data_IF_404720335863
#
_entry.id   IF_404720335863
#
_cell.length_a   1.000
_cell.length_b   1.000
_cell.length_c   1.000
_cell.angle_alpha   90.00
_cell.angle_beta   90.00
_cell.angle_gamma   90.00
#
_symmetry.space_group_name_H-M   'P 1'
#
loop_
_entity.id
_entity.type
_entity.pdbx_description
1 polymer ?
#
# COMPACT_ATOMS: atom_id res chain seq x y z
N UNK A 1 -6.21 10.33 25.09
CA UNK A 1 -5.56 9.30 25.78
C UNK A 1 -3.73 10.36 25.51
N UNK A 2 -3.45 11.09 26.37
CA UNK A 2 -2.24 11.93 26.43
C UNK A 2 -0.89 10.52 25.51
N UNK A 3 -1.11 10.60 24.41
CA UNK A 3 0.56 9.83 24.06
C UNK A 3 1.63 10.15 24.81
N UNK A 4 2.99 9.68 25.15
CA UNK A 4 4.49 10.45 25.28
C UNK A 4 4.58 11.38 23.92
N UNK A 5 4.24 11.14 23.00
CA UNK A 5 4.14 12.17 21.91
C UNK A 5 2.86 12.15 20.85
N UNK A 6 1.90 12.96 20.94
CA UNK A 6 0.56 12.63 20.14
C UNK A 6 -0.60 12.96 20.58
N UNK A 7 -1.65 12.86 19.62
CA UNK A 7 -2.76 13.15 20.10
C UNK A 7 -3.56 11.37 20.49
N UNK A 8 -4.42 10.97 20.81
CA UNK A 8 -5.74 9.49 20.66
C UNK A 8 -5.71 9.55 19.55
N UNK A 9 -5.89 8.69 18.77
CA UNK A 9 -6.50 8.32 17.90
C UNK A 9 -7.74 7.85 17.87
N UNK A 10 -8.82 9.19 16.67
CA UNK A 10 -10.11 9.19 16.74
C UNK A 10 -10.70 8.16 15.67
N UNK A 11 -11.68 7.84 15.90
CA UNK A 11 -12.43 7.48 14.77
C UNK A 11 -13.92 6.56 15.20
N UNK A 12 -14.41 6.20 14.03
CA UNK A 12 -15.65 5.41 14.16
C UNK A 12 -15.86 4.25 12.90
N UNK A 13 -16.33 3.56 12.83
CA UNK A 13 -16.60 2.12 12.11
C UNK A 13 -18.31 1.85 12.07
N UNK A 14 -18.45 1.31 10.48
CA UNK A 14 -19.96 1.00 10.22
C UNK A 14 -19.57 -0.09 10.13
N UNK A 15 -20.98 -1.16 10.17
CA UNK A 15 -20.71 -2.32 10.03
C UNK A 15 -22.02 -2.82 9.52
N UNK A 16 -22.87 -3.00 8.19
CA UNK A 16 -23.51 -3.18 7.04
C UNK A 16 -23.86 -4.76 6.66
N UNK A 17 -24.89 -5.27 7.17
CA UNK A 17 -25.18 -6.59 7.38
C UNK A 17 -25.95 -6.78 5.57
N UNK A 18 -25.81 -7.79 4.80
CA UNK A 18 -25.99 -7.69 3.81
C UNK A 18 -26.00 -9.17 3.22
N UNK A 19 -27.12 -9.43 2.25
CA UNK A 19 -26.79 -11.36 1.91
C UNK A 19 -26.08 -11.39 1.62
N UNK A 20 -25.06 -11.02 1.14
CA UNK A 20 -23.76 -11.74 0.80
C UNK A 20 -22.81 -11.73 2.01
N UNK A 21 -23.51 -11.10 3.27
CA UNK A 21 -22.35 -10.98 4.46
C UNK A 21 -22.10 -9.88 5.27
N UNK A 22 -21.01 -9.21 5.92
CA UNK A 22 -20.81 -7.96 6.28
C UNK A 22 -19.88 -7.32 5.72
N UNK A 23 -20.40 -6.42 5.22
CA UNK A 23 -19.14 -5.02 4.80
C UNK A 23 -19.38 -4.05 6.11
N UNK A 24 -18.10 -3.18 5.99
CA UNK A 24 -17.93 -2.27 6.59
C UNK A 24 -16.79 -1.26 6.06
N UNK A 25 -16.93 -0.15 6.67
CA UNK A 25 -15.98 1.01 6.72
C UNK A 25 -15.72 1.36 8.29
N UNK A 26 -14.38 1.89 7.71
CA UNK A 26 -13.81 2.78 9.35
C UNK A 26 -13.17 4.14 8.31
N UNK A 27 -13.39 5.16 9.51
CA UNK A 27 -13.22 6.53 9.29
C UNK A 27 -12.20 6.72 10.38
N UNK A 28 -11.06 7.45 9.98
CA UNK A 28 -10.23 7.82 11.35
C UNK A 28 -10.23 9.40 11.18
N UNK A 29 -10.00 9.95 12.43
CA UNK A 29 -10.17 11.45 12.41
C UNK A 29 -9.12 11.79 11.19
N UNK A 30 -9.52 12.72 10.19
CA UNK A 30 -8.48 13.43 9.42
C UNK A 30 -8.48 12.36 8.39
N UNK A 31 -8.50 11.39 8.05
CA UNK A 31 -8.05 10.88 7.23
C UNK A 31 -9.29 10.13 5.96
N UNK A 32 -8.89 9.45 4.88
CA UNK A 32 -9.88 8.84 3.86
C UNK A 32 -10.41 7.54 4.41
N UNK A 33 -11.83 7.38 4.12
CA UNK A 33 -12.21 6.18 4.58
C UNK A 33 -12.13 5.12 3.98
N UNK A 34 -11.68 4.17 4.77
CA UNK A 34 -11.31 2.48 4.28
C UNK A 34 -12.42 1.76 4.63
N UNK A 35 -12.64 0.73 3.65
CA UNK A 35 -13.06 -0.53 3.57
C UNK A 35 -12.25 -1.28 4.77
N UNK A 36 -13.34 -2.25 6.00
CA UNK A 36 -12.62 -3.10 6.90
C UNK A 36 -12.81 -4.53 5.89
N UNK A 37 -11.94 -5.35 5.71
CA UNK A 37 -11.84 -6.68 5.10
C UNK A 37 -11.75 -7.91 6.71
N UNK A 38 -11.85 -8.91 6.51
CA UNK A 38 -11.84 -10.27 7.74
C UNK A 38 -12.80 -9.65 8.83
N UNK A 39 -13.81 -9.29 9.05
CA UNK A 39 -15.26 -9.25 9.54
C UNK A 39 -15.65 -10.58 10.38
N UNK A 40 -15.38 -10.74 11.52
CA UNK A 40 -15.61 -11.47 11.88
C UNK A 40 -16.45 -11.52 13.26
N UNK A 41 -17.48 -12.32 13.41
CA UNK A 41 -17.73 -12.27 14.94
C UNK A 41 -17.28 -13.42 15.68
N UNK A 42 -16.63 -13.16 17.00
CA UNK A 42 -16.09 -13.75 17.97
C UNK A 42 -17.07 -14.84 18.71
N UNK A 43 -17.92 -14.00 19.18
CA UNK A 43 -19.32 -14.05 19.88
C UNK A 43 -20.24 -13.21 19.57
N UNK A 44 -21.57 -13.29 19.52
CA UNK A 44 -22.67 -12.66 19.81
C UNK A 44 -22.50 -11.15 19.97
N UNK A 45 -21.62 -10.40 20.77
CA UNK A 45 -21.27 -9.76 21.15
C UNK A 45 -19.71 -8.70 20.58
N UNK A 46 -18.87 -9.52 20.40
CA UNK A 46 -17.58 -9.43 20.48
C UNK A 46 -17.46 -9.71 18.73
N UNK A 47 -16.58 -8.89 18.17
CA UNK A 47 -16.32 -8.49 16.89
C UNK A 47 -14.77 -8.37 16.74
N UNK A 48 -14.64 -8.48 15.55
CA UNK A 48 -12.69 -8.04 15.09
C UNK A 48 -13.41 -8.36 13.61
N UNK A 49 -12.02 -7.40 12.70
CA UNK A 49 -12.01 -7.17 11.43
C UNK A 49 -10.55 -6.57 11.60
N UNK A 50 -10.18 -6.61 9.54
CA UNK A 50 -8.69 -5.95 9.73
C UNK A 50 -8.68 -4.41 8.86
N UNK A 51 -8.12 -3.56 8.89
CA UNK A 51 -7.51 -2.68 8.08
C UNK A 51 -6.02 -2.29 8.15
N UNK A 52 -5.81 -1.91 6.63
CA UNK A 52 -4.51 -1.51 6.89
C UNK A 52 -4.63 0.16 7.19
N UNK A 53 -4.25 -0.06 7.86
CA UNK A 53 -3.42 1.46 8.32
C UNK A 53 -2.58 2.38 7.90
N UNK A 54 -2.33 3.66 8.16
CA UNK A 54 -0.85 4.34 8.39
C UNK A 54 0.28 3.92 9.32
N UNK A 55 -0.51 3.66 10.01
CA UNK A 55 -0.06 3.15 11.59
C UNK A 55 0.44 1.28 11.71
N UNK A 56 0.34 0.69 10.25
CA UNK A 56 0.42 -0.62 10.05
C UNK A 56 -0.96 -1.04 10.11
N UNK A 57 -0.67 -2.97 10.21
CA UNK A 57 -2.18 -3.43 10.66
C UNK A 57 -2.53 -2.85 11.67
N UNK A 58 -4.04 -3.10 11.67
CA UNK A 58 -5.18 -2.37 12.33
C UNK A 58 -6.40 -3.82 12.24
N UNK A 59 -6.36 -4.24 13.81
CA UNK A 59 -7.01 -5.20 14.18
C UNK A 59 -8.01 -4.88 15.57
N UNK A 60 -9.22 -4.55 15.80
CA UNK A 60 -10.04 -4.67 16.58
C UNK A 60 -10.53 -5.29 17.18
N UNK A 61 -10.35 -5.74 18.51
CA UNK A 61 -11.41 -7.00 19.13
C UNK A 61 -11.69 -6.47 20.45
N UNK A 62 -13.49 -5.93 19.72
CA UNK A 62 -14.09 -4.96 20.81
C UNK A 62 -15.32 -5.73 21.20
N UNK A 63 -15.97 -5.68 22.03
CA UNK A 63 -17.47 -5.68 22.54
C UNK A 63 -17.99 -4.88 22.57
N UNK A 64 -19.52 -5.08 21.95
CA UNK A 64 -20.54 -4.11 21.43
C UNK A 64 -21.72 -4.55 22.65
N UNK A 65 -21.50 -3.50 23.15
CA UNK A 65 -22.84 -3.69 24.33
C UNK A 65 -24.04 -2.57 23.29
N UNK A 66 -25.77 -2.09 23.80
CA UNK A 66 -26.50 -1.62 23.54
C UNK A 66 -25.62 -0.23 23.01
N UNK A 67 -25.24 0.89 23.65
CA UNK A 67 -24.27 1.99 23.49
C UNK A 67 -22.68 1.86 23.62
N UNK A 68 -22.81 1.04 24.60
CA UNK A 68 -20.43 1.02 24.27
C UNK A 68 -20.51 0.16 23.99
N UNK A 69 -18.85 0.17 23.55
CA UNK A 69 -17.92 -0.05 22.63
C UNK A 69 -16.39 0.01 23.64
N UNK A 70 -16.20 -1.29 24.11
CA UNK A 70 -15.16 -1.57 24.72
C UNK A 70 -14.03 -2.61 24.25
N UNK A 71 -12.79 -2.75 24.40
CA UNK A 71 -11.56 -3.81 23.94
C UNK A 71 -10.53 -3.08 23.93
N UNK A 72 -9.81 -3.87 22.75
CA UNK A 72 -8.56 -3.35 22.63
C UNK A 72 -8.19 -3.23 20.67
N UNK A 73 -7.08 -2.69 20.45
CA UNK A 73 -6.72 -3.13 18.81
C UNK A 73 -5.66 -3.51 18.89
N UNK A 74 -5.39 -4.30 18.12
CA UNK A 74 -3.77 -4.41 17.96
C UNK A 74 -3.06 -3.24 16.84
N UNK A 75 -1.81 -2.75 16.81
CA UNK A 75 -1.32 -2.09 15.98
C UNK A 75 0.14 -2.19 15.99
N UNK A 76 0.40 -2.70 14.88
CA UNK A 76 2.25 -2.94 14.68
C UNK A 76 2.14 -4.51 16.07
N UNK A 77 2.69 -3.83 16.77
CA UNK A 77 3.38 -5.11 17.92
C UNK A 77 2.30 -4.92 19.52
N UNK A 78 1.41 -4.31 19.42
CA UNK A 78 1.05 -3.88 20.80
C UNK A 78 -0.31 -4.05 20.61
N UNK A 79 -1.23 -4.37 21.58
CA UNK A 79 -2.48 -4.21 22.23
C UNK A 79 -2.54 -2.93 23.37
N UNK A 80 -3.40 -1.72 22.21
CA UNK A 80 -4.01 -0.55 22.75
C UNK A 80 -5.66 -0.67 23.57
N UNK A 81 -5.91 -0.55 24.24
CA UNK A 81 -6.94 -0.18 24.77
C UNK A 81 -8.16 0.49 24.18
N UNK A 82 -9.17 -0.26 23.66
CA UNK A 82 -9.90 1.22 23.23
C UNK A 82 -11.45 1.08 24.16
N UNK A 83 -12.19 2.12 23.82
CA UNK A 83 -13.44 2.05 24.31
C UNK A 83 -14.25 3.98 23.28
N UNK A 84 -15.45 3.60 23.36
CA UNK A 84 -16.54 4.21 22.44
C UNK A 84 -18.07 4.32 22.88
N UNK A 85 -18.70 4.56 22.27
CA UNK A 85 -20.18 5.17 21.86
C UNK A 85 -21.01 4.58 20.61
N UNK A 86 -21.91 4.25 20.69
CA UNK A 86 -22.66 4.17 19.54
C UNK A 86 -22.97 5.83 18.95
N UNK A 87 -22.81 5.73 17.80
CA UNK A 87 -23.24 6.82 17.01
C UNK A 87 -24.56 7.10 16.64
N UNK A 88 -25.38 8.27 16.75
CA UNK A 88 -26.44 8.47 16.14
C UNK A 88 -27.07 7.99 14.37
N UNK A 89 -26.40 8.68 13.61
CA UNK A 89 -26.09 8.50 12.74
C UNK A 89 -24.42 8.25 11.95
N UNK A 90 -24.83 7.69 10.99
CA UNK A 90 -23.10 6.95 10.13
C UNK A 90 -22.96 8.02 10.06
N UNK A 91 -21.37 8.63 9.99
CA UNK A 91 -20.55 9.60 10.04
C UNK A 91 -20.57 9.76 8.08
N UNK A 92 -20.15 10.86 7.89
CA UNK A 92 -19.72 11.71 6.29
C UNK A 92 -18.63 11.32 6.27
N UNK A 93 -17.98 10.03 5.83
CA UNK A 93 -16.65 9.47 5.08
C UNK A 93 -15.87 10.63 4.31
N UNK A 94 -14.95 11.17 4.45
CA UNK A 94 -14.01 11.35 3.79
C UNK A 94 -13.14 10.81 2.44
N UNK A 95 -13.58 11.17 1.63
CA UNK A 95 -13.23 10.27 -0.13
C UNK A 95 -11.98 10.43 -0.10
N UNK A 96 -10.95 9.29 -0.41
CA UNK A 96 -9.94 9.42 -0.81
C UNK A 96 -9.78 10.67 -1.84
N UNK A 97 -8.73 11.79 -2.05
CA UNK A 97 -8.18 12.04 -2.66
C UNK A 97 -7.79 11.85 -3.73
N UNK A 98 -7.86 11.63 -5.16
CA UNK A 98 -7.43 11.25 -6.42
C UNK A 98 -6.92 12.09 -7.35
N UNK A 99 -5.57 11.76 -7.37
CA UNK A 99 -4.92 13.04 -8.80
C UNK A 99 -6.01 12.78 -10.02
N UNK A 100 -6.14 14.18 -10.43
CA UNK A 100 -7.09 14.43 -11.80
C UNK A 100 -5.67 13.97 -12.58
N UNK A 101 -6.18 13.52 -14.02
CA UNK A 101 -5.43 13.14 -15.22
C UNK A 101 -3.96 13.88 -15.54
N UNK A 102 -4.60 15.35 -15.38
CA UNK A 102 -3.36 16.16 -15.52
C UNK A 102 -2.30 16.56 -14.64
N UNK A 103 -2.88 16.51 -13.13
CA UNK A 103 -1.63 16.40 -11.49
C UNK A 103 -0.87 15.52 -12.01
N UNK A 104 -2.03 13.82 -12.30
CA UNK A 104 -0.83 12.50 -12.72
C UNK A 104 0.10 12.94 -13.51
N UNK A 105 -0.28 13.37 -14.68
CA UNK A 105 0.91 13.51 -15.68
C UNK A 105 1.92 14.77 -15.47
N UNK A 106 1.72 15.74 -14.49
CA UNK A 106 2.68 16.87 -13.91
C UNK A 106 3.50 15.77 -12.78
N UNK A 107 2.91 15.81 -12.09
CA UNK A 107 3.53 15.08 -10.45
C UNK A 107 4.36 13.77 -10.86
N UNK A 108 4.29 13.30 -11.72
CA UNK A 108 5.23 12.15 -12.22
C UNK A 108 6.35 12.21 -13.18
N UNK A 109 7.66 11.99 -12.54
CA UNK A 109 8.90 12.62 -12.60
C UNK A 109 9.27 11.43 -13.73
N UNK A 110 8.80 10.16 -13.30
CA UNK A 110 9.93 9.22 -13.70
C UNK A 110 9.59 7.68 -13.26
N UNK A 111 10.82 6.93 -13.00
CA UNK A 111 10.59 5.56 -12.60
C UNK A 111 12.01 5.31 -12.13
N UNK A 112 12.27 4.37 -11.31
CA UNK A 112 13.55 3.84 -11.03
C UNK A 112 13.81 2.15 -11.32
N UNK A 113 14.63 1.89 -11.73
CA UNK A 113 15.09 0.46 -11.65
C UNK A 113 15.72 -0.11 -9.97
N UNK A 114 14.91 -0.33 -9.03
CA UNK A 114 15.31 -1.14 -8.31
C UNK A 114 15.90 -2.48 -8.35
N UNK A 115 16.89 -3.09 -7.64
CA UNK A 115 17.89 -3.82 -7.34
C UNK A 115 18.30 -4.42 -5.89
N UNK A 116 17.42 -5.10 -5.37
CA UNK A 116 17.58 -5.61 -4.12
C UNK A 116 18.69 -6.27 -3.71
N UNK A 117 19.54 -6.14 -2.45
CA UNK A 117 20.88 -6.36 -2.84
C UNK A 117 21.16 -7.98 -1.79
N UNK A 118 19.68 -8.48 -1.35
CA UNK A 118 19.33 -9.53 -0.40
C UNK A 118 20.39 -10.75 -0.90
N UNK A 119 20.70 -10.60 -2.41
CA UNK A 119 20.98 -11.84 -2.48
C UNK A 119 22.10 -11.50 -4.09
N UNK A 120 22.16 -10.07 -4.05
CA UNK A 120 23.40 -9.81 -4.81
C UNK A 120 25.58 -9.62 -4.07
N UNK A 121 26.04 -9.40 -5.18
CA UNK A 121 27.17 -9.10 -4.52
C UNK A 121 27.90 -8.94 -5.95
N UNK A 122 29.48 -8.16 -5.29
CA UNK A 122 29.87 -7.90 -6.83
C UNK A 122 30.56 -8.52 -7.83
N UNK A 123 30.40 -9.95 -7.94
CA UNK A 123 30.46 -11.07 -8.94
C UNK A 123 29.07 -11.39 -9.63
N UNK A 124 27.99 -10.99 -9.32
CA UNK A 124 26.83 -11.26 -9.95
C UNK A 124 25.67 -10.05 -10.05
N UNK A 125 26.31 -8.69 -9.66
CA UNK A 125 25.86 -7.51 -9.85
C UNK A 125 25.14 -7.05 -11.31
N UNK A 126 26.54 -7.86 -12.37
CA UNK A 126 26.15 -7.41 -13.85
C UNK A 126 25.04 -8.51 -14.46
N UNK A 127 25.04 -9.64 -13.65
CA UNK A 127 24.24 -10.48 -14.57
C UNK A 127 23.15 -10.42 -13.91
N UNK A 128 22.94 -9.65 -12.86
CA UNK A 128 21.67 -9.45 -12.32
C UNK A 128 20.74 -8.21 -12.89
N UNK A 129 21.65 -7.54 -12.77
CA UNK A 129 21.31 -5.62 -13.43
C UNK A 129 21.41 -5.16 -14.86
N UNK A 130 22.11 -6.19 -15.90
CA UNK A 130 21.93 -6.38 -17.50
C UNK A 130 21.39 -7.53 -17.86
N UNK A 131 21.01 -7.45 -19.20
CA UNK A 131 21.09 -6.01 -19.26
C UNK A 131 19.28 -5.60 -19.46
N UNK A 132 18.53 -6.12 -18.83
CA UNK A 132 17.20 -5.71 -18.20
C UNK A 132 17.52 -4.51 -17.76
N UNK A 133 17.76 -3.69 -17.22
CA UNK A 133 18.53 -2.10 -16.66
C UNK A 133 18.28 -1.26 -18.12
N UNK A 134 18.84 -1.74 -19.59
CA UNK A 134 18.87 -0.99 -20.58
C UNK A 134 17.28 -1.22 -21.16
N UNK A 135 16.50 -1.88 -20.56
CA UNK A 135 15.32 -1.62 -21.31
C UNK A 135 14.51 -0.58 -20.89
N UNK A 136 14.57 -0.78 -18.90
CA UNK A 136 14.03 -0.04 -18.38
C UNK A 136 14.44 1.67 -19.19
N UNK A 137 15.89 1.64 -18.79
CA UNK A 137 16.20 3.09 -19.83
C UNK A 137 15.63 3.64 -20.70
N UNK A 138 15.37 2.85 -21.90
CA UNK A 138 14.88 2.93 -22.88
C UNK A 138 13.68 3.21 -23.03
N UNK A 139 12.27 2.67 -21.95
CA UNK A 139 11.08 3.32 -21.24
C UNK A 139 11.05 4.59 -20.49
N UNK A 140 12.25 4.84 -19.91
CA UNK A 140 12.32 6.02 -18.96
C UNK A 140 12.78 7.48 -19.96
N UNK A 141 13.50 7.16 -20.81
CA UNK A 141 13.63 8.04 -22.56
C UNK A 141 13.10 8.19 -23.29
N UNK A 142 12.47 7.45 -23.69
CA UNK A 142 12.00 7.23 -25.11
C UNK A 142 10.58 7.86 -25.40
N UNK A 143 10.21 8.30 -26.13
CA UNK A 143 8.70 8.85 -27.06
C UNK A 143 8.07 7.25 -25.98
N UNK A 144 6.74 7.60 -26.02
CA UNK A 144 5.75 6.68 -25.54
C UNK A 144 5.16 5.78 -26.69
N UNK A 145 4.98 6.38 -27.76
CA UNK A 145 4.92 5.40 -28.65
C UNK A 145 5.78 3.70 -29.32
N UNK A 146 7.05 4.54 -28.48
CA UNK A 146 8.41 3.69 -28.77
C UNK A 146 8.14 1.94 -28.12
N UNK A 147 6.77 1.25 -28.82
CA UNK A 147 6.88 -0.05 -27.51
C UNK A 147 6.75 -1.22 -28.50
N UNK A 148 7.70 -1.14 -29.76
CA UNK A 148 7.86 -2.64 -30.39
C UNK A 148 8.75 -3.37 -29.91
N UNK A 149 8.36 -4.57 -29.44
CA UNK A 149 9.37 -5.49 -28.46
C UNK A 149 10.17 -5.88 -29.62
N UNK A 150 9.94 -6.52 -30.44
CA UNK A 150 10.90 -7.08 -31.70
C UNK A 150 11.81 -6.34 -31.94
N UNK A 151 11.68 -4.69 -32.31
CA UNK A 151 12.79 -4.04 -32.89
C UNK A 151 13.76 -3.65 -31.30
N UNK A 152 12.85 -3.38 -29.69
CA UNK A 152 13.77 -3.53 -28.60
C UNK A 152 15.03 -4.55 -28.46
N UNK A 153 14.52 -6.06 -29.24
CA UNK A 153 15.50 -6.89 -28.66
C UNK A 153 16.21 -6.96 -29.55
N UNK A 154 15.97 -6.29 -30.53
CA UNK A 154 17.41 -5.80 -32.03
C UNK A 154 18.57 -5.05 -31.39
N UNK A 155 17.87 -3.74 -30.95
CA UNK A 155 18.64 -2.52 -30.12
C UNK A 155 19.48 -3.25 -29.11
N UNK A 156 18.46 -4.26 -28.05
CA UNK A 156 19.36 -4.52 -26.62
C UNK A 156 20.72 -5.29 -26.80
N UNK A 157 20.53 -6.10 -28.37
CA UNK A 157 21.89 -7.55 -28.59
C UNK A 157 22.63 -6.05 -28.67
N UNK A 158 22.42 -4.81 -29.43
CA UNK A 158 23.59 -4.00 -29.94
C UNK A 158 24.05 -3.57 -28.55
N UNK A 159 23.11 -3.08 -27.56
CA UNK A 159 23.60 -2.26 -26.68
C UNK A 159 24.31 -3.03 -25.57
N UNK A 160 24.16 -4.24 -25.49
CA UNK A 160 24.38 -5.42 -24.50
C UNK A 160 26.09 -5.47 -25.23
N UNK A 161 26.04 -5.88 -26.23
CA UNK A 161 27.48 -6.31 -26.77
C UNK A 161 28.46 -4.92 -26.51
N UNK A 162 27.76 -3.31 -26.57
CA UNK A 162 28.16 -2.02 -26.62
C UNK A 162 29.15 -2.30 -25.17
N UNK A 163 27.88 -2.97 -24.24
CA UNK A 163 28.64 -2.14 -22.85
C UNK A 163 29.39 -3.13 -22.45
N UNK A 164 29.51 -5.06 -23.16
CA UNK A 164 30.68 -5.27 -22.43
C UNK A 164 31.69 -4.85 -23.17
N UNK A 165 31.77 -4.74 -24.19
CA UNK A 165 33.02 -3.98 -24.77
C UNK A 165 33.76 -3.21 -24.49
N UNK A 166 33.24 -2.02 -24.36
CA UNK A 166 33.50 -0.47 -24.05
C UNK A 166 33.43 0.02 -22.54
N UNK A 167 32.08 -0.59 -21.83
CA UNK A 167 32.33 -0.55 -19.85
C UNK A 167 32.57 -1.20 -19.30
N UNK A 168 33.23 -2.48 -20.16
CA UNK A 168 33.23 -3.72 -19.33
C UNK A 168 32.75 -5.11 -18.23
N UNK A 169 31.48 -4.68 -18.92
CA UNK A 169 29.88 -5.34 -17.96
C UNK A 169 29.93 -6.72 -18.05
N UNK A 170 30.34 -7.42 -17.22
CA UNK A 170 30.38 -9.24 -17.09
C UNK A 170 28.56 -9.42 -16.89
N UNK A 171 27.70 -9.21 -17.79
CA UNK A 171 26.75 -9.95 -17.67
C UNK A 171 26.33 -11.48 -18.26
N UNK A 172 27.61 -11.90 -18.43
CA UNK A 172 27.51 -13.49 -19.47
C UNK A 172 28.42 -14.15 -18.70
#
# INVERSE_FOLDING_TARGET
MPRLKGSAVQGSFTLIESKNGWRGFIDFSGKARRQVSDIRWLSPTQLTFSVDSWMGPFQPVVTLTRDSLTGYVWVGNVRYPTTGSRLAQIPAGIAPVLPTPAQLQRDLLGGEAALWAENVNSRVIDTRLWPRAFVVAERLWSAQDVTDSENMYQRLSAIDRWGTVSVGLQQH
#
